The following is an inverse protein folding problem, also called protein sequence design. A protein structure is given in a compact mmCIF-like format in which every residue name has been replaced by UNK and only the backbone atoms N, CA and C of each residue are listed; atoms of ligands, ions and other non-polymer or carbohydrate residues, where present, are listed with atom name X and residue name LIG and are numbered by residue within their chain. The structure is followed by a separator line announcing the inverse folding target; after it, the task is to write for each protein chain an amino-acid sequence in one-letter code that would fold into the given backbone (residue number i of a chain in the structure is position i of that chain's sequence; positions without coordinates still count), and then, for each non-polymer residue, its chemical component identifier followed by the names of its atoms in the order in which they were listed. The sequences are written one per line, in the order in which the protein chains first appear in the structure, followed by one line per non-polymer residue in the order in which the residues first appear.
data_IF_111227542800
#
_entry.id   IF_111227542800
#
_cell.length_a   1.000
_cell.length_b   1.000
_cell.length_c   1.000
_cell.angle_alpha   90.00
_cell.angle_beta   90.00
_cell.angle_gamma   90.00
#
_symmetry.space_group_name_H-M   'P 1'
#
loop_
_entity.id
_entity.type
_entity.pdbx_description
1 polymer ?
#
# COMPACT_ATOMS: atom_id res chain seq x y z
N UNK A 1 4.56 52.39 -66.87
CA UNK A 1 4.96 51.05 -66.71
C UNK A 1 5.40 50.47 -65.81
N UNK A 2 4.46 49.82 -64.83
CA UNK A 2 4.79 49.13 -63.76
C UNK A 2 4.25 47.72 -63.95
N UNK A 3 4.73 46.45 -63.77
CA UNK A 3 4.36 45.18 -63.94
C UNK A 3 4.17 44.84 -62.35
N UNK A 4 2.65 44.86 -62.36
CA UNK A 4 2.06 43.63 -61.51
C UNK A 4 1.54 42.46 -61.98
N UNK A 5 3.21 41.32 -61.94
CA UNK A 5 2.47 40.05 -61.73
C UNK A 5 3.33 39.63 -60.58
N UNK A 6 2.37 39.59 -59.52
CA UNK A 6 2.75 38.45 -58.34
C UNK A 6 1.50 37.76 -58.66
N UNK A 7 1.32 36.28 -59.66
CA UNK A 7 0.27 35.54 -59.19
C UNK A 7 0.28 34.68 -57.44
N UNK A 8 -0.83 35.94 -56.74
CA UNK A 8 -0.65 34.74 -56.00
C UNK A 8 -1.25 33.31 -55.87
N UNK A 9 -0.39 32.55 -54.82
CA UNK A 9 -0.21 30.79 -55.02
C UNK A 9 -2.04 30.68 -55.11
N UNK A 10 -2.46 29.86 -55.90
CA UNK A 10 -3.82 29.29 -55.91
C UNK A 10 -3.79 28.65 -54.67
N UNK A 11 -5.02 29.16 -53.94
CA UNK A 11 -5.33 28.20 -52.24
C UNK A 11 -5.93 26.48 -53.30
N UNK A 12 -5.42 25.73 -52.58
CA UNK A 12 -6.17 24.25 -53.15
C UNK A 12 -7.50 23.96 -53.10
N UNK A 13 -7.67 23.22 -53.76
CA UNK A 13 -9.43 23.21 -53.74
C UNK A 13 -9.41 22.77 -52.84
N UNK A 14 -10.77 22.82 -51.62
CA UNK A 14 -10.76 21.64 -50.98
C UNK A 14 -11.42 20.51 -51.22
N UNK A 15 -10.74 19.83 -51.07
CA UNK A 15 -11.37 17.87 -51.11
C UNK A 15 -11.97 17.23 -50.13
N UNK A 16 -13.18 16.94 -49.83
CA UNK A 16 -13.89 16.05 -48.91
C UNK A 16 -13.16 14.68 -48.81
N UNK A 17 -12.64 15.43 -47.37
CA UNK A 17 -11.76 13.85 -46.69
C UNK A 17 -12.62 12.97 -45.57
N UNK A 18 -12.81 11.86 -45.58
CA UNK A 18 -13.03 11.02 -44.25
C UNK A 18 -12.43 11.45 -43.02
N UNK A 19 -12.85 11.30 -41.75
CA UNK A 19 -12.02 11.42 -40.36
C UNK A 19 -10.91 10.64 -40.13
N UNK A 20 -9.71 10.91 -39.80
CA UNK A 20 -8.27 10.11 -39.70
C UNK A 20 -8.81 8.78 -39.23
N UNK A 21 -9.94 8.59 -38.36
CA UNK A 21 -10.10 7.36 -37.55
C UNK A 21 -11.14 6.81 -38.30
N UNK A 22 -11.42 6.38 -39.43
CA UNK A 22 -12.21 5.94 -40.13
C UNK A 22 -12.08 5.18 -41.12
N UNK A 23 -11.57 3.74 -40.49
CA UNK A 23 -10.96 2.90 -41.53
C UNK A 23 -11.61 2.48 -43.04
N UNK A 24 -10.94 2.45 -43.83
CA UNK A 24 -11.63 2.24 -45.46
C UNK A 24 -11.64 0.66 -45.10
N UNK A 25 -12.99 0.39 -45.98
CA UNK A 25 -13.93 -0.37 -45.95
C UNK A 25 -13.31 -1.79 -46.53
N UNK A 26 -12.61 -1.94 -47.16
CA UNK A 26 -11.18 -2.72 -47.62
C UNK A 26 -10.32 -2.48 -47.65
N UNK A 27 -8.89 -2.76 -46.93
CA UNK A 27 -7.44 -3.15 -47.31
C UNK A 27 -6.69 -3.06 -48.66
N UNK A 28 -7.22 -3.24 -49.39
CA UNK A 28 -6.90 -3.49 -51.42
C UNK A 28 -7.64 -2.59 -52.45
N UNK A 29 -9.24 -2.76 -52.33
CA UNK A 29 -9.83 -2.49 -53.20
C UNK A 29 -10.18 -0.85 -52.44
N UNK A 30 -10.72 -0.28 -53.45
CA UNK A 30 -11.07 1.03 -53.45
C UNK A 30 -12.81 0.85 -53.08
N UNK A 31 -13.52 0.56 -52.55
CA UNK A 31 -14.64 0.27 -52.19
C UNK A 31 -14.86 1.72 -51.23
N UNK A 32 -14.54 3.06 -51.28
CA UNK A 32 -14.10 3.43 -50.32
C UNK A 32 -14.73 3.46 -48.87
N UNK A 33 -14.99 4.41 -48.04
CA UNK A 33 -15.39 4.64 -46.58
C UNK A 33 -16.97 4.16 -45.77
N UNK A 34 -17.16 3.32 -44.83
CA UNK A 34 -17.99 3.12 -44.21
C UNK A 34 -18.86 4.35 -43.54
N UNK A 35 -20.23 4.79 -44.49
CA UNK A 35 -20.81 5.79 -44.14
C UNK A 35 -20.21 7.40 -44.27
N UNK A 36 -19.53 7.45 -45.36
CA UNK A 36 -18.85 7.93 -45.92
C UNK A 36 -18.87 8.30 -47.49
N UNK A 37 -19.11 9.45 -48.01
CA UNK A 37 -19.84 8.59 -49.61
C UNK A 37 -19.52 10.44 -50.13
N UNK A 38 -18.13 10.72 -50.43
CA UNK A 38 -17.63 12.01 -51.05
C UNK A 38 -18.50 12.22 -52.72
N UNK A 39 -19.05 13.25 -52.84
CA UNK A 39 -19.30 13.34 -54.60
C UNK A 39 -18.27 12.79 -55.23
N UNK A 40 -18.73 12.65 -56.46
CA UNK A 40 -17.79 11.96 -57.30
C UNK A 40 -17.80 12.18 -58.66
N UNK A 41 -16.43 12.81 -59.46
CA UNK A 41 -17.22 13.36 -61.08
C UNK A 41 -17.97 12.51 -61.95
N UNK A 42 -17.89 10.63 -61.46
CA UNK A 42 -18.88 9.79 -62.63
C UNK A 42 -19.94 9.60 -62.00
N UNK A 43 -20.23 9.83 -60.92
CA UNK A 43 -21.88 10.02 -60.11
C UNK A 43 -22.07 10.50 -61.65
N UNK A 44 -24.04 9.69 -61.73
CA UNK A 44 -24.92 9.66 -61.95
C UNK A 44 -25.79 11.83 -62.11
N UNK A 45 -25.53 12.25 -60.92
CA UNK A 45 -25.83 13.02 -60.38
C UNK A 45 -24.82 14.16 -60.85
N UNK A 46 -23.51 13.78 -60.79
CA UNK A 46 -22.69 14.90 -61.36
C UNK A 46 -23.09 14.78 -62.88
N UNK A 47 -23.09 13.70 -63.86
CA UNK A 47 -23.26 13.54 -65.13
C UNK A 47 -24.74 14.55 -65.78
N UNK A 48 -24.62 15.57 -66.53
CA UNK A 48 -25.29 16.70 -66.74
C UNK A 48 -25.63 16.34 -68.23
N UNK A 49 -26.80 15.63 -68.56
CA UNK A 49 -26.97 15.30 -69.63
C UNK A 49 -28.21 15.58 -69.91
N UNK A 50 -28.84 16.12 -70.91
CA UNK A 50 -29.86 16.77 -71.42
C UNK A 50 -30.99 15.93 -71.30
N UNK A 51 -31.19 15.37 -70.57
CA UNK A 51 -32.40 14.43 -69.99
C UNK A 51 -32.54 14.94 -68.82
N UNK A 52 -31.84 15.09 -68.23
CA UNK A 52 -31.37 14.80 -66.26
C UNK A 52 -31.57 16.70 -66.51
N UNK A 53 -31.35 17.43 -67.32
CA UNK A 53 -31.75 18.58 -67.14
C UNK A 53 -32.58 19.30 -67.04
N UNK A 54 -33.48 18.58 -68.39
CA UNK A 54 -34.80 19.23 -68.81
C UNK A 54 -35.88 18.64 -67.78
N UNK A 55 -35.56 16.84 -67.36
CA UNK A 55 -36.64 16.84 -66.94
C UNK A 55 -36.59 16.14 -65.18
N UNK A 56 -35.35 16.40 -64.13
CA UNK A 56 -34.95 16.20 -63.11
C UNK A 56 -34.38 15.08 -63.30
N UNK A 57 -33.54 14.23 -62.65
CA UNK A 57 -32.66 12.85 -62.15
C UNK A 57 -33.54 12.37 -60.97
N UNK A 58 -33.94 11.10 -62.08
CA UNK A 58 -35.13 10.15 -61.05
C UNK A 58 -34.05 9.13 -61.13
N UNK A 59 -33.60 8.80 -59.63
CA UNK A 59 -33.18 7.53 -59.27
C UNK A 59 -33.87 6.15 -59.50
N UNK A 60 -33.63 4.99 -60.00
CA UNK A 60 -34.16 4.22 -59.71
C UNK A 60 -34.23 3.02 -58.42
N UNK A 61 -35.61 2.40 -58.34
CA UNK A 61 -35.07 2.08 -56.55
C UNK A 61 -34.06 0.72 -57.28
N UNK A 62 -33.33 0.52 -56.31
CA UNK A 62 -32.57 -0.87 -56.20
C UNK A 62 -33.17 -1.75 -56.12
N UNK A 63 -34.58 -1.87 -54.96
CA UNK A 63 -35.00 -3.19 -54.87
C UNK A 63 -36.50 -2.36 -55.05
N UNK A 64 -37.05 -3.75 -55.98
CA UNK A 64 -38.66 -3.57 -56.25
C UNK A 64 -39.72 -3.01 -55.32
N UNK A 65 -39.32 -3.92 -54.32
CA UNK A 65 -40.43 -4.13 -52.89
C UNK A 65 -39.96 -3.62 -51.86
N UNK A 66 -39.48 -2.38 -51.89
CA UNK A 66 -38.84 -1.78 -50.70
C UNK A 66 -39.90 -1.75 -49.21
N UNK A 67 -41.23 -1.72 -49.51
CA UNK A 67 -42.31 -1.47 -49.00
C UNK A 67 -42.78 -3.08 -48.03
N UNK A 68 -42.17 -4.27 -48.48
CA UNK A 68 -42.85 -5.23 -47.92
C UNK A 68 -42.11 -5.90 -46.65
N UNK A 69 -43.02 -6.60 -45.74
CA UNK A 69 -41.51 -7.03 -45.21
C UNK A 69 -41.38 -8.48 -44.97
N UNK A 70 -40.14 -8.94 -44.92
CA UNK A 70 -39.50 -9.70 -44.61
C UNK A 70 -40.27 -10.82 -44.08
N UNK A 71 -41.00 -10.51 -43.01
CA UNK A 71 -41.73 -11.76 -42.09
C UNK A 71 -41.96 -13.11 -42.49
N UNK A 72 -42.65 -13.03 -43.22
CA UNK A 72 -43.22 -14.27 -44.12
C UNK A 72 -41.97 -15.39 -44.43
N UNK A 73 -40.96 -14.62 -44.81
CA UNK A 73 -39.61 -15.55 -45.63
C UNK A 73 -38.26 -15.58 -44.15
N UNK A 74 -38.45 -15.20 -43.69
CA UNK A 74 -37.85 -15.45 -41.70
C UNK A 74 -38.47 -16.47 -41.26
N UNK A 75 -40.11 -16.88 -41.30
CA UNK A 75 -40.62 -17.22 -40.24
C UNK A 75 -40.36 -18.34 -40.17
N UNK A 76 -40.62 -19.02 -41.39
CA UNK A 76 -40.24 -20.43 -41.83
C UNK A 76 -39.11 -20.98 -40.74
N UNK A 77 -37.99 -20.17 -41.81
CA UNK A 77 -36.14 -20.90 -41.15
C UNK A 77 -36.20 -20.25 -39.74
N UNK A 78 -36.88 -20.03 -38.68
CA UNK A 78 -36.73 -19.58 -37.94
C UNK A 78 -37.54 -20.51 -36.96
N UNK A 79 -38.64 -21.03 -37.69
CA UNK A 79 -39.53 -22.13 -36.56
C UNK A 79 -39.11 -22.86 -36.57
N UNK A 80 -38.91 -23.48 -37.86
CA UNK A 80 -38.29 -25.26 -38.28
C UNK A 80 -36.88 -25.24 -38.92
N UNK A 81 -36.36 -24.06 -38.82
CA UNK A 81 -34.66 -24.51 -39.65
C UNK A 81 -33.78 -24.73 -38.47
N UNK A 82 -32.36 -24.72 -38.97
CA UNK A 82 -30.90 -24.31 -38.25
C UNK A 82 -30.43 -23.26 -38.14
N UNK A 83 -31.62 -22.05 -39.11
CA UNK A 83 -30.68 -20.44 -39.06
C UNK A 83 -30.33 -19.99 -37.67
N UNK A 84 -30.57 -20.14 -36.73
CA UNK A 84 -30.51 -19.50 -35.63
C UNK A 84 -28.90 -20.26 -34.92
N UNK A 85 -28.48 -21.71 -35.28
CA UNK A 85 -27.36 -22.10 -34.53
C UNK A 85 -26.21 -21.99 -36.40
N UNK A 86 -26.88 -21.50 -37.31
CA UNK A 86 -26.02 -21.28 -39.00
C UNK A 86 -25.10 -19.64 -38.44
N UNK A 87 -26.13 -18.59 -38.01
CA UNK A 87 -26.17 -17.16 -37.53
C UNK A 87 -24.86 -17.07 -36.09
N UNK A 88 -25.08 -18.25 -35.49
CA UNK A 88 -24.01 -18.38 -34.11
C UNK A 88 -22.82 -18.32 -34.71
N UNK A 89 -22.76 -20.11 -35.68
CA UNK A 89 -21.61 -20.17 -36.23
C UNK A 89 -21.24 -19.09 -37.08
N UNK A 90 -21.50 -18.52 -37.79
CA UNK A 90 -20.50 -17.31 -38.60
C UNK A 90 -20.49 -16.40 -38.03
N UNK A 91 -21.29 -15.99 -36.74
CA UNK A 91 -20.86 -15.05 -35.98
C UNK A 91 -19.66 -15.39 -35.01
N UNK A 92 -19.67 -16.35 -34.31
CA UNK A 92 -18.28 -17.08 -33.90
C UNK A 92 -16.96 -16.88 -34.80
N UNK A 93 -17.16 -17.64 -35.82
CA UNK A 93 -16.04 -17.21 -36.78
C UNK A 93 -15.63 -16.11 -37.11
N UNK A 94 -16.42 -15.48 -37.47
CA UNK A 94 -16.40 -13.24 -37.36
C UNK A 94 -14.97 -13.21 -36.22
N UNK A 95 -15.79 -13.41 -35.15
CA UNK A 95 -15.10 -12.93 -33.84
C UNK A 95 -13.91 -13.44 -33.41
N UNK A 96 -13.44 -15.12 -33.99
CA UNK A 96 -12.00 -15.95 -34.17
C UNK A 96 -11.53 -14.52 -35.01
N UNK A 97 -11.74 -14.72 -36.76
CA UNK A 97 -10.66 -14.18 -37.11
C UNK A 97 -10.52 -12.82 -36.78
N UNK A 98 -11.85 -12.41 -36.20
CA UNK A 98 -11.49 -10.60 -35.80
C UNK A 98 -10.07 -10.48 -34.30
N UNK A 99 -10.37 -11.03 -33.41
CA UNK A 99 -9.38 -11.86 -32.31
C UNK A 99 -7.93 -12.26 -33.23
N UNK A 100 -7.82 -12.69 -34.31
CA UNK A 100 -6.70 -13.15 -35.07
C UNK A 100 -6.06 -11.88 -35.23
N UNK A 101 -6.83 -11.23 -36.09
CA UNK A 101 -6.53 -9.82 -36.88
C UNK A 101 -6.11 -8.69 -35.71
N UNK A 102 -6.36 -8.45 -34.70
CA UNK A 102 -6.23 -7.79 -33.40
C UNK A 102 -4.49 -7.82 -33.22
N UNK A 103 -4.11 -6.47 -33.75
CA UNK A 103 -2.37 -6.70 -33.55
C UNK A 103 -2.30 -6.50 -31.95
N UNK A 104 -1.09 -7.49 -31.48
CA UNK A 104 -0.73 -8.10 -30.12
C UNK A 104 -0.13 -6.65 -29.55
N UNK A 105 -0.75 -6.31 -28.26
CA UNK A 105 0.03 -5.69 -27.57
C UNK A 105 1.74 -5.80 -27.49
N UNK A 106 2.07 -5.07 -27.83
CA UNK A 106 3.99 -5.31 -27.94
C UNK A 106 4.75 -4.80 -26.84
N UNK A 107 5.36 -6.46 -26.25
CA UNK A 107 6.03 -6.27 -24.61
C UNK A 107 6.62 -5.08 -24.52
N UNK A 108 6.39 -4.77 -23.01
CA UNK A 108 6.97 -3.48 -22.66
C UNK A 108 8.71 -3.42 -22.75
N UNK A 109 9.01 -2.23 -23.56
CA UNK A 109 9.90 -1.97 -23.43
C UNK A 109 11.15 -1.13 -22.42
N UNK A 110 10.05 -1.14 -21.05
CA UNK A 110 10.68 -0.24 -20.23
C UNK A 110 11.84 -0.85 -19.72
N UNK A 111 13.09 0.32 -19.26
CA UNK A 111 14.47 -0.05 -18.25
C UNK A 111 14.38 1.07 -17.52
N UNK A 112 14.77 0.22 -16.58
CA UNK A 112 15.06 1.44 -15.32
C UNK A 112 16.14 2.30 -15.63
N UNK A 113 15.70 3.71 -15.03
CA UNK A 113 16.66 4.29 -15.54
C UNK A 113 18.27 4.38 -14.88
N UNK A 114 19.33 4.19 -15.97
CA UNK A 114 20.76 4.18 -15.21
C UNK A 114 21.34 4.52 -14.36
N UNK A 115 22.28 4.43 -13.27
CA UNK A 115 22.98 4.87 -12.43
C UNK A 115 24.68 5.34 -13.07
N UNK A 116 24.74 6.82 -12.90
CA UNK A 116 25.72 7.66 -13.83
C UNK A 116 26.80 8.11 -12.50
N UNK A 117 28.17 8.05 -12.08
CA UNK A 117 29.27 8.61 -11.51
C UNK A 117 29.26 10.29 -12.09
N UNK A 118 28.50 10.75 -11.10
CA UNK A 118 28.85 12.36 -11.24
C UNK A 118 29.56 12.86 -9.90
N UNK A 119 30.24 13.98 -10.73
CA UNK A 119 30.82 14.79 -9.52
C UNK A 119 30.39 15.77 -8.33
N UNK A 120 30.69 16.00 -7.35
CA UNK A 120 29.88 16.42 -6.58
C UNK A 120 28.73 17.59 -6.38
N UNK A 121 29.44 18.70 -7.93
CA UNK A 121 28.55 19.98 -8.06
C UNK A 121 27.22 19.46 -8.91
N UNK A 122 27.99 18.78 -10.03
CA UNK A 122 26.56 17.93 -10.55
C UNK A 122 25.64 17.16 -9.54
N UNK A 123 26.04 16.30 -8.64
CA UNK A 123 25.24 15.44 -7.92
C UNK A 123 24.46 16.49 -6.89
N UNK A 124 24.89 17.73 -6.36
CA UNK A 124 24.06 18.72 -5.64
C UNK A 124 23.17 19.29 -6.76
N UNK A 125 23.38 19.59 -7.97
CA UNK A 125 22.46 20.16 -9.18
C UNK A 125 21.25 19.13 -9.45
N UNK A 126 21.73 18.23 -9.36
CA UNK A 126 20.67 17.16 -8.88
C UNK A 126 20.20 16.73 -8.21
N UNK A 127 20.04 16.82 -7.26
CA UNK A 127 19.46 16.71 -6.02
C UNK A 127 18.63 18.45 -5.69
N UNK A 128 19.37 19.26 -6.15
CA UNK A 128 17.97 20.43 -6.50
C UNK A 128 17.34 20.68 -7.26
N UNK A 129 17.39 19.88 -8.59
CA UNK A 129 16.45 19.42 -9.73
C UNK A 129 15.52 18.72 -9.29
N UNK A 130 15.81 17.58 -8.41
CA UNK A 130 15.02 16.51 -7.81
C UNK A 130 13.78 17.49 -6.62
N UNK A 131 14.62 18.40 -5.63
CA UNK A 131 13.63 18.69 -5.40
C UNK A 131 12.31 19.76 -5.66
N UNK A 132 13.03 20.41 -6.87
CA UNK A 132 12.29 21.20 -7.91
C UNK A 132 10.77 20.74 -8.53
N UNK A 133 9.34 21.02 -8.34
CA UNK A 133 8.54 20.44 -9.13
C UNK A 133 8.53 20.68 -10.34
N UNK A 134 8.92 21.77 -10.39
CA UNK A 134 9.19 22.22 -11.79
C UNK A 134 9.63 21.80 -12.89
N UNK A 135 10.41 20.75 -12.34
CA UNK A 135 11.22 20.04 -13.34
C UNK A 135 11.00 18.18 -13.34
N UNK A 136 11.13 17.52 -14.59
CA UNK A 136 10.12 16.76 -14.49
C UNK A 136 10.84 15.49 -14.56
N UNK A 137 10.57 14.56 -14.05
CA UNK A 137 11.18 13.26 -13.85
C UNK A 137 11.60 12.35 -15.14
N UNK A 138 11.05 12.47 -15.59
CA UNK A 138 12.08 12.46 -17.16
C UNK A 138 13.24 12.82 -17.20
N UNK A 139 13.43 13.75 -17.57
CA UNK A 139 14.73 14.39 -17.26
C UNK A 139 15.74 14.14 -16.62
N UNK A 140 15.25 13.81 -15.62
CA UNK A 140 16.34 13.10 -13.89
C UNK A 140 16.57 11.60 -14.40
N UNK A 141 15.46 10.90 -14.66
CA UNK A 141 15.82 9.23 -15.26
C UNK A 141 16.41 9.47 -16.30
N UNK A 142 17.02 9.96 -17.04
CA UNK A 142 17.88 9.76 -17.98
C UNK A 142 19.87 9.52 -17.35
N UNK A 143 19.86 10.18 -15.94
CA UNK A 143 21.06 10.21 -15.49
C UNK A 143 20.68 10.18 -14.13
N UNK A 144 20.79 8.99 -13.21
CA UNK A 144 20.40 9.04 -11.70
C UNK A 144 21.91 9.19 -11.26
N UNK A 145 22.22 9.71 -10.41
CA UNK A 145 23.62 9.88 -9.46
C UNK A 145 23.84 8.76 -8.78
N UNK A 146 25.32 7.88 -8.63
CA UNK A 146 26.04 6.88 -7.49
C UNK A 146 25.82 7.74 -6.41
N UNK A 147 25.85 7.40 -5.43
CA UNK A 147 27.34 7.73 -3.98
C UNK A 147 26.49 7.30 -2.72
N UNK A 148 25.47 8.11 -2.84
CA UNK A 148 24.88 8.07 -0.74
C UNK A 148 23.99 6.52 -0.81
N UNK A 149 24.34 6.11 0.42
CA UNK A 149 23.81 4.84 0.42
C UNK A 149 23.33 4.97 2.14
N UNK A 150 22.23 4.47 2.29
CA UNK A 150 22.02 4.17 3.33
C UNK A 150 21.45 5.65 4.70
N UNK A 151 21.83 5.65 5.76
CA UNK A 151 21.54 6.86 6.29
C UNK A 151 21.65 8.27 5.59
N UNK A 152 23.35 8.33 5.37
CA UNK A 152 23.45 9.58 4.43
C UNK A 152 22.67 9.59 3.12
N UNK A 153 22.10 8.63 2.74
CA UNK A 153 20.87 8.98 1.57
C UNK A 153 19.80 9.67 1.77
N UNK A 154 19.22 9.38 2.98
CA UNK A 154 18.06 9.75 3.93
C UNK A 154 18.48 11.44 4.40
N UNK A 155 19.32 11.77 4.75
CA UNK A 155 19.96 13.14 5.50
C UNK A 155 19.94 13.42 4.13
N UNK A 156 20.53 13.25 2.92
CA UNK A 156 20.69 14.16 1.63
C UNK A 156 19.18 14.35 0.63
N UNK A 157 18.47 13.72 1.08
CA UNK A 157 16.55 14.14 1.00
C UNK A 157 16.03 15.26 1.64
N UNK A 158 16.49 14.86 2.95
CA UNK A 158 15.93 15.75 4.00
C UNK A 158 16.43 17.02 3.71
N UNK A 159 17.89 16.95 3.29
CA UNK A 159 18.45 18.46 3.76
C UNK A 159 18.81 19.17 1.95
N UNK A 160 18.32 18.56 1.06
CA UNK A 160 17.59 19.33 -0.41
C UNK A 160 16.20 19.64 -0.02
N UNK A 161 15.19 19.14 0.76
CA UNK A 161 13.57 19.54 0.65
C UNK A 161 13.04 18.83 -0.02
N UNK A 162 13.77 17.39 -0.51
CA UNK A 162 13.16 16.93 -1.64
C UNK A 162 11.42 16.48 -1.08
N UNK A 163 10.66 16.67 -1.88
CA UNK A 163 9.17 16.29 -1.56
C UNK A 163 8.89 14.72 -1.64
N UNK A 164 7.83 14.45 -0.75
CA UNK A 164 8.33 12.93 -0.53
C UNK A 164 7.56 12.17 -1.60
N UNK A 165 6.93 12.05 -2.75
CA UNK A 165 6.67 11.26 -3.38
C UNK A 165 8.25 11.46 -4.83
N UNK A 166 8.77 12.44 -5.03
CA UNK A 166 9.99 12.41 -5.96
C UNK A 166 11.20 11.47 -4.98
N UNK A 167 11.20 11.83 -3.41
CA UNK A 167 12.13 11.12 -2.94
C UNK A 167 11.60 9.32 -3.22
N UNK A 168 10.56 9.18 -2.79
CA UNK A 168 9.94 7.40 -3.17
C UNK A 168 10.10 6.98 -4.49
N UNK A 169 9.63 7.91 -5.66
CA UNK A 169 10.26 7.88 -6.82
C UNK A 169 12.14 7.26 -6.78
N UNK A 170 12.74 8.32 -6.61
CA UNK A 170 14.29 8.01 -6.50
C UNK A 170 14.67 7.14 -5.79
N UNK A 171 14.06 6.71 -4.61
CA UNK A 171 14.26 5.02 -3.97
C UNK A 171 14.10 3.80 -4.32
N UNK A 172 12.33 4.05 -5.40
CA UNK A 172 12.70 3.10 -6.19
C UNK A 172 13.17 2.84 -6.81
N UNK A 173 14.28 3.98 -7.77
CA UNK A 173 15.03 3.73 -8.88
C UNK A 173 16.29 3.24 -8.70
N UNK A 174 16.55 3.52 -7.18
CA UNK A 174 17.60 3.13 -6.38
C UNK A 174 17.59 1.56 -6.48
N UNK A 175 16.17 1.21 -5.42
CA UNK A 175 16.46 -0.36 -4.67
C UNK A 175 16.41 -0.93 -6.48
N UNK A 176 15.50 -0.39 -7.21
CA UNK A 176 15.77 -1.27 -8.24
C UNK A 176 17.02 -1.86 -9.12
N UNK A 177 17.89 -0.55 -8.85
CA UNK A 177 18.83 -1.07 -9.82
C UNK A 177 20.02 -1.82 -8.47
N UNK A 178 19.84 -1.83 -7.49
CA UNK A 178 20.32 -2.69 -6.32
C UNK A 178 20.27 -3.95 -6.84
N UNK A 179 18.89 -4.24 -6.93
CA UNK A 179 18.32 -5.75 -7.40
C UNK A 179 18.24 -6.35 -8.31
N UNK A 180 18.38 -5.10 -9.50
CA UNK A 180 18.82 -5.78 -11.04
C UNK A 180 19.46 -6.79 -11.38
N UNK A 181 21.15 -6.51 -10.46
CA UNK A 181 22.18 -7.57 -10.79
C UNK A 181 22.11 -8.76 -10.05
N UNK A 182 21.18 -9.06 -8.67
CA UNK A 182 21.16 -10.09 -7.82
C UNK A 182 19.99 -10.98 -8.35
N UNK A 183 18.77 -10.52 -9.76
CA UNK A 183 17.85 -11.37 -9.71
C UNK A 183 18.01 -12.45 -10.61
N UNK A 184 19.09 -12.57 -11.30
CA UNK A 184 19.31 -13.34 -12.25
C UNK A 184 20.53 -14.75 -11.19
N UNK A 185 20.80 -14.44 -10.33
CA UNK A 185 21.69 -15.38 -9.20
C UNK A 185 21.02 -16.35 -8.14
N UNK A 186 21.40 -17.40 -8.34
CA UNK A 186 20.93 -18.44 -7.64
C UNK A 186 20.70 -18.22 -6.82
N UNK A 187 19.28 -18.78 -5.82
CA UNK A 187 19.16 -18.28 -4.17
C UNK A 187 18.60 -16.64 -4.34
N UNK A 188 18.26 -15.81 -5.46
CA UNK A 188 17.70 -14.99 -5.05
C UNK A 188 16.34 -14.87 -4.17
N UNK A 189 16.50 -14.35 -3.51
CA UNK A 189 15.09 -13.90 -2.32
C UNK A 189 14.79 -12.43 -2.92
N UNK A 190 13.81 -12.26 -3.19
CA UNK A 190 12.69 -11.00 -4.06
C UNK A 190 12.51 -10.10 -2.75
N UNK A 191 12.29 -10.69 -1.34
CA UNK A 191 12.07 -9.75 -0.40
C UNK A 191 13.20 -9.25 0.68
N UNK A 192 14.56 -9.69 0.74
CA UNK A 192 15.66 -10.08 0.66
C UNK A 192 15.73 -8.16 1.17
N UNK A 193 16.07 -7.22 0.52
CA UNK A 193 16.27 -6.23 -0.06
C UNK A 193 15.14 -5.02 0.87
N UNK A 194 13.67 -5.42 0.95
CA UNK A 194 13.04 -4.68 1.54
C UNK A 194 13.16 -5.33 3.21
N UNK A 195 13.59 -6.57 3.60
CA UNK A 195 14.41 -6.45 4.86
C UNK A 195 15.37 -5.53 5.76
N UNK A 196 16.35 -5.73 4.48
CA UNK A 196 17.75 -4.97 4.53
C UNK A 196 17.39 -3.57 4.30
N UNK A 197 16.42 -2.81 3.69
CA UNK A 197 15.72 -1.43 3.57
C UNK A 197 15.17 -1.36 5.28
N UNK A 198 14.11 -2.36 5.49
CA UNK A 198 13.63 -1.84 6.83
C UNK A 198 14.89 -1.37 8.06
N UNK A 199 15.61 -2.45 8.14
CA UNK A 199 17.11 -2.45 8.80
C UNK A 199 17.92 -1.06 8.52
N UNK A 200 18.01 -0.54 7.75
CA UNK A 200 18.50 0.78 7.40
C UNK A 200 17.75 1.87 7.69
N UNK A 201 16.23 1.74 7.57
CA UNK A 201 15.29 2.87 8.31
C UNK A 201 15.24 2.87 9.60
N UNK A 202 15.16 1.61 10.04
CA UNK A 202 15.03 1.51 11.77
C UNK A 202 15.81 2.09 12.54
N UNK A 203 17.54 1.54 11.80
CA UNK A 203 18.64 2.24 12.24
C UNK A 203 18.73 3.31 12.36
N UNK A 204 18.01 3.95 10.95
CA UNK A 204 18.27 5.89 11.08
C UNK A 204 17.07 6.24 12.05
N UNK A 205 15.83 5.99 12.41
CA UNK A 205 15.26 6.46 13.69
C UNK A 205 15.76 6.23 14.54
N UNK A 206 16.58 4.70 15.09
CA UNK A 206 17.20 4.41 15.93
C UNK A 206 18.39 5.53 16.84
N UNK A 207 18.89 6.17 15.38
CA UNK A 207 20.17 6.91 15.51
C UNK A 207 20.00 8.30 15.81
N UNK A 208 18.50 8.52 15.36
CA UNK A 208 17.47 10.03 15.85
C UNK A 208 17.14 9.66 17.20
N UNK A 209 16.35 8.78 17.24
CA UNK A 209 16.07 8.69 19.02
C UNK A 209 17.06 8.84 19.94
N UNK A 210 18.42 8.34 19.60
CA UNK A 210 19.51 8.17 20.42
C UNK A 210 20.02 9.36 20.64
N UNK A 211 19.73 10.99 19.55
CA UNK A 211 20.13 11.73 20.03
C UNK A 211 19.70 12.60 20.87
N UNK A 212 18.28 12.16 21.29
CA UNK A 212 17.64 12.75 22.51
C UNK A 212 17.28 11.89 23.61
N UNK A 213 17.99 11.22 23.07
CA UNK A 213 18.11 10.04 24.78
C UNK A 213 18.89 10.47 25.80
N UNK A 214 18.13 10.89 27.35
CA UNK A 214 18.84 11.16 28.79
C UNK A 214 20.02 10.76 28.57
N UNK A 215 20.95 10.71 29.32
CA UNK A 215 22.48 10.09 30.15
C UNK A 215 21.93 8.83 31.11
N UNK A 216 21.88 8.02 31.20
CA UNK A 216 21.82 6.92 32.11
C UNK A 216 22.26 7.55 33.39
N UNK A 217 21.95 7.41 35.01
CA UNK A 217 22.44 7.52 35.94
C UNK A 217 23.72 7.40 35.93
N UNK A 218 24.57 8.30 36.63
CA UNK A 218 26.01 7.85 36.95
C UNK A 218 26.57 6.96 37.77
N UNK A 219 27.10 5.55 36.90
CA UNK A 219 26.97 4.16 37.72
C UNK A 219 28.49 5.11 38.67
N UNK A 220 28.26 4.50 40.27
CA UNK A 220 29.09 4.90 41.02
C UNK A 220 30.44 4.76 41.11
N UNK A 221 31.67 5.82 40.87
CA UNK A 221 33.09 5.75 40.23
C UNK A 221 33.26 6.20 38.81
N UNK A 222 32.61 6.58 38.08
CA UNK A 222 33.01 7.81 36.93
C UNK A 222 32.76 8.83 36.69
N UNK A 223 33.98 9.74 36.27
CA UNK A 223 33.96 11.10 36.65
C UNK A 223 33.29 11.60 35.44
N UNK A 224 32.19 12.29 35.90
CA UNK A 224 31.34 13.40 35.06
C UNK A 224 32.09 14.74 34.25
N UNK A 225 32.54 13.97 33.11
CA UNK A 225 33.25 15.45 32.47
C UNK A 225 32.03 16.03 31.39
N UNK A 226 31.10 15.28 31.12
CA UNK A 226 30.40 16.17 30.48
C UNK A 226 28.50 16.35 30.66
N UNK A 227 28.56 17.43 30.96
CA UNK A 227 27.09 18.15 31.01
C UNK A 227 26.50 17.73 29.77
N UNK A 228 25.51 16.73 29.91
CA UNK A 228 24.77 16.67 28.42
C UNK A 228 24.11 17.15 28.63
N UNK A 229 24.14 18.19 26.94
CA UNK A 229 23.40 19.66 26.67
C UNK A 229 22.43 18.33 25.57
N UNK A 230 21.18 18.44 25.63
CA UNK A 230 20.26 17.75 25.07
C UNK A 230 20.29 18.13 24.10
N UNK A 231 20.05 17.81 22.48
CA UNK A 231 19.57 18.50 21.55
C UNK A 231 18.58 19.24 21.24
N UNK A 232 17.23 19.02 21.96
CA UNK A 232 16.13 19.59 22.12
C UNK A 232 16.32 20.36 23.57
N UNK A 233 17.17 20.68 23.81
CA UNK A 233 17.33 22.17 25.27
C UNK A 233 17.21 23.26 24.25
N UNK A 234 18.44 23.22 23.23
CA UNK A 234 18.94 24.44 21.90
C UNK A 234 16.96 24.17 20.83
N UNK A 235 16.68 25.97 20.80
CA UNK A 235 16.08 26.22 20.23
C UNK A 235 16.01 25.54 18.72
N UNK A 236 16.63 25.86 18.28
CA UNK A 236 17.58 25.93 16.66
C UNK A 236 17.66 24.04 16.33
N UNK A 237 18.38 23.07 17.44
CA UNK A 237 18.68 22.31 17.35
C UNK A 237 17.10 21.59 17.29
N UNK A 238 16.51 21.86 18.31
CA UNK A 238 15.14 21.34 18.47
C UNK A 238 14.34 21.41 16.83
N UNK A 239 14.32 22.28 16.30
CA UNK A 239 13.73 22.59 15.03
C UNK A 239 14.37 21.86 14.18
N UNK A 240 15.65 21.45 13.83
CA UNK A 240 16.42 20.94 13.04
C UNK A 240 16.17 19.24 13.27
N UNK A 241 16.23 18.84 14.37
CA UNK A 241 15.81 17.45 14.93
C UNK A 241 14.10 17.01 14.62
N UNK A 242 13.69 17.91 14.53
CA UNK A 242 12.13 18.14 14.52
C UNK A 242 11.56 17.79 12.94
N UNK A 243 11.76 18.97 12.54
CA UNK A 243 12.02 18.78 10.57
C UNK A 243 12.76 17.33 10.35
N UNK A 244 13.96 17.05 10.88
CA UNK A 244 14.36 15.71 9.69
C UNK A 244 13.59 14.20 10.63
N UNK A 245 13.77 14.85 11.98
CA UNK A 245 12.49 13.17 12.58
C UNK A 245 11.09 13.13 11.71
N UNK A 246 10.23 14.36 11.20
CA UNK A 246 8.74 14.36 10.69
C UNK A 246 8.78 14.10 9.32
N UNK A 247 9.69 14.38 8.96
CA UNK A 247 10.41 14.15 7.08
C UNK A 247 10.66 12.48 7.14
N UNK A 248 11.52 12.06 8.09
CA UNK A 248 11.57 10.33 8.73
C UNK A 248 10.68 9.90 8.32
N UNK A 249 9.13 10.31 9.28
CA UNK A 249 8.07 9.40 9.02
C UNK A 249 6.92 9.58 8.35
N UNK A 250 7.59 10.47 6.94
CA UNK A 250 6.29 10.96 6.33
C UNK A 250 7.31 10.22 5.20
N UNK A 251 8.27 9.81 5.08
CA UNK A 251 9.14 8.61 3.53
C UNK A 251 8.45 7.40 4.54
N UNK A 252 8.86 7.14 6.16
CA UNK A 252 8.05 5.73 6.39
C UNK A 252 6.75 5.39 6.45
N UNK A 253 5.61 6.54 6.58
CA UNK A 253 4.63 5.60 5.77
C UNK A 253 4.17 5.38 4.41
N UNK A 254 5.20 6.00 3.38
CA UNK A 254 5.23 5.72 2.06
C UNK A 254 5.32 4.33 1.78
N UNK A 255 6.63 4.73 2.70
CA UNK A 255 7.65 2.60 2.72
C UNK A 255 6.83 1.45 3.20
N UNK A 256 5.82 2.02 4.05
CA UNK A 256 5.25 1.14 4.86
C UNK A 256 4.13 0.43 3.84
N UNK A 257 3.31 1.73 3.63
CA UNK A 257 2.06 1.48 2.87
C UNK A 257 2.10 0.65 1.25
N UNK A 258 3.25 0.90 0.95
CA UNK A 258 4.27 0.16 -0.91
C UNK A 258 4.63 -0.67 -0.42
N UNK A 259 5.43 -1.29 1.06
CA UNK A 259 5.90 -2.53 0.53
C UNK A 259 7.23 -2.63 0.78
N UNK A 260 7.78 -1.07 0.92
CA UNK A 260 9.36 -0.63 0.42
C UNK A 260 10.25 -1.25 1.51
N UNK A 261 9.42 -1.34 2.72
CA UNK A 261 9.96 -1.71 3.59
C UNK A 261 9.79 -3.14 4.57
N UNK A 262 9.95 -3.75 4.97
CA UNK A 262 8.95 -5.31 5.23
C UNK A 262 8.63 -4.86 6.14
N UNK A 263 7.12 -4.93 6.21
CA UNK A 263 6.39 -4.41 7.59
C UNK A 263 7.06 -5.69 8.89
N UNK A 264 6.91 -6.55 9.21
CA UNK A 264 7.28 -7.34 10.05
C UNK A 264 8.36 -7.28 11.11
N UNK A 265 9.75 -7.03 9.66
CA UNK A 265 10.95 -6.37 10.13
C UNK A 265 11.05 -5.17 11.49
N UNK A 266 10.19 -4.38 10.56
CA UNK A 266 9.84 -2.98 11.05
C UNK A 266 8.71 -2.87 12.66
N UNK A 267 7.90 -3.64 11.82
CA UNK A 267 6.71 -3.93 13.74
C UNK A 267 7.53 -4.30 14.57
N UNK A 268 8.45 -5.72 14.20
CA UNK A 268 9.62 -6.18 15.49
C UNK A 268 10.59 -5.17 16.26
N UNK A 269 11.14 -4.36 15.38
CA UNK A 269 11.65 -3.09 15.60
C UNK A 269 11.17 -2.37 16.84
N UNK A 270 9.57 -1.94 16.09
CA UNK A 270 9.02 -1.22 17.20
C UNK A 270 8.54 -1.63 18.00
N UNK A 271 8.44 -2.99 18.32
CA UNK A 271 7.94 -3.59 19.87
C UNK A 271 9.29 -3.45 20.50
N UNK A 272 10.54 -4.13 20.23
CA UNK A 272 11.70 -3.91 20.72
C UNK A 272 12.44 -2.46 21.28
N UNK A 273 11.96 -1.38 20.55
CA UNK A 273 12.06 -0.11 21.09
C UNK A 273 11.24 0.60 22.43
N UNK A 274 9.82 0.00 22.03
CA UNK A 274 9.08 0.33 23.35
C UNK A 274 9.64 -0.33 24.08
N UNK A 275 9.85 -1.15 24.26
CA UNK A 275 10.65 -2.07 25.45
C UNK A 275 12.01 -1.51 25.82
N UNK A 276 12.82 -0.61 25.01
CA UNK A 276 14.01 0.02 25.55
C UNK A 276 14.17 1.46 25.66
N UNK A 277 13.46 2.25 25.28
CA UNK A 277 13.12 3.79 24.83
C UNK A 277 13.22 4.11 26.27
N UNK A 278 14.17 5.10 26.62
CA UNK A 278 13.81 5.84 27.52
C UNK A 278 12.91 7.20 27.77
N UNK A 279 12.31 7.74 29.24
CA UNK A 279 11.07 8.18 29.23
C UNK A 279 10.92 9.93 28.25
N UNK A 280 12.10 9.88 27.79
CA UNK A 280 12.24 10.85 26.75
C UNK A 280 11.96 10.82 25.21
N UNK A 281 12.36 9.76 25.08
CA UNK A 281 11.45 9.30 23.83
C UNK A 281 10.36 8.58 23.34
N UNK A 282 10.07 8.08 24.81
CA UNK A 282 8.77 7.09 24.89
C UNK A 282 7.32 8.25 24.27
N UNK A 283 7.10 9.57 24.66
CA UNK A 283 6.52 10.11 23.96
C UNK A 283 6.32 9.53 22.53
N UNK A 284 7.49 9.92 21.65
CA UNK A 284 7.85 9.60 20.17
C UNK A 284 7.39 8.20 20.30
N UNK A 285 8.08 7.34 20.48
CA UNK A 285 7.31 5.91 20.35
C UNK A 285 6.10 5.65 20.54
N UNK A 286 5.66 5.91 21.82
CA UNK A 286 3.91 5.47 21.83
C UNK A 286 3.45 5.70 20.63
N UNK A 287 3.51 7.46 20.47
CA UNK A 287 2.71 7.97 18.83
C UNK A 287 2.80 6.90 17.51
N UNK A 288 3.96 7.24 17.79
CA UNK A 288 4.52 5.53 16.88
C UNK A 288 4.09 4.60 16.69
N UNK A 289 4.02 3.92 18.11
CA UNK A 289 3.19 2.59 17.98
C UNK A 289 1.64 2.97 18.11
N UNK A 290 1.11 3.68 18.27
CA UNK A 290 -0.55 4.66 17.91
C UNK A 290 -0.84 4.23 16.40
N UNK A 291 -0.17 5.16 15.35
CA UNK A 291 -0.26 4.62 14.13
C UNK A 291 0.25 3.81 13.31
N UNK A 292 1.36 2.72 14.32
CA UNK A 292 1.28 1.39 13.63
C UNK A 292 0.38 0.12 14.26
N UNK A 293 -0.34 0.36 14.82
CA UNK A 293 -0.76 -0.65 16.22
C UNK A 293 -1.61 -1.71 15.42
N UNK A 294 -2.73 -1.16 14.65
CA UNK A 294 -3.32 -2.56 13.39
C UNK A 294 -2.27 -3.39 12.53
N UNK A 295 -1.19 -2.91 12.55
CA UNK A 295 0.04 -4.11 12.39
C UNK A 295 0.61 -4.75 13.10
N UNK A 296 0.53 -4.62 14.54
CA UNK A 296 0.99 -5.43 15.94
C UNK A 296 -0.16 -6.58 16.03
N UNK A 297 -1.85 -6.06 15.98
CA UNK A 297 -2.32 -6.42 16.61
C UNK A 297 -2.61 -7.73 15.90
N UNK A 298 -2.06 -7.90 14.52
CA UNK A 298 -2.46 -8.95 13.41
C UNK A 298 -2.12 -10.60 14.22
N UNK A 299 -0.70 -10.22 14.94
CA UNK A 299 -0.21 -11.21 15.95
C UNK A 299 0.25 -11.32 17.06
N UNK A 300 0.11 -12.55 17.65
CA UNK A 300 0.07 -12.29 19.27
C UNK A 300 1.60 -12.35 19.80
N UNK A 301 2.55 -13.01 18.41
CA UNK A 301 3.96 -12.69 18.88
C UNK A 301 4.63 -11.58 18.55
N UNK A 302 3.86 -10.55 18.03
CA UNK A 302 4.65 -9.09 18.80
C UNK A 302 3.13 -7.96 19.70
N UNK A 303 2.08 -8.88 19.62
CA UNK A 303 0.95 -8.16 20.95
C UNK A 303 1.62 -8.15 22.16
N UNK A 304 1.83 -9.82 22.48
CA UNK A 304 2.10 -9.91 23.57
C UNK A 304 3.13 -8.92 24.25
N UNK A 305 4.83 -8.97 23.43
CA UNK A 305 5.87 -8.40 24.08
C UNK A 305 5.68 -7.06 23.94
N UNK A 306 4.65 -6.40 22.98
CA UNK A 306 4.56 -4.90 22.95
C UNK A 306 3.07 -4.25 24.58
N UNK A 307 2.47 -5.36 24.48
CA UNK A 307 1.68 -5.34 26.14
C UNK A 307 2.49 -5.02 27.37
N UNK A 308 3.57 -5.86 27.13
CA UNK A 308 3.95 -6.18 28.40
C UNK A 308 5.22 -4.93 28.46
N UNK A 309 6.01 -4.14 27.24
CA UNK A 309 6.73 -3.49 27.18
C UNK A 309 5.76 -1.95 27.86
N UNK A 310 4.31 -1.37 27.02
CA UNK A 310 3.41 -0.97 27.47
C UNK A 310 2.93 -0.58 29.14
N UNK A 311 2.88 -1.69 29.82
CA UNK A 311 2.79 -1.91 30.86
C UNK A 311 3.82 -1.74 31.83
N UNK A 312 5.23 -1.57 31.57
CA UNK A 312 6.18 -1.56 32.13
C UNK A 312 6.64 -0.49 31.99
N UNK A 313 6.01 0.66 31.06
CA UNK A 313 6.43 1.84 30.82
C UNK A 313 5.39 2.80 31.33
N UNK A 314 3.99 2.19 31.50
CA UNK A 314 3.34 2.75 32.56
C UNK A 314 3.06 3.03 33.64
N UNK A 315 4.16 1.71 34.37
CA UNK A 315 4.33 2.01 35.78
C UNK A 315 5.73 2.39 35.90
N UNK A 316 6.51 3.08 35.18
CA UNK A 316 7.97 4.06 35.13
C UNK A 316 7.44 5.24 35.12
N UNK A 317 6.14 5.51 33.94
CA UNK A 317 5.67 7.32 33.80
C UNK A 317 4.79 7.49 34.91
N UNK A 318 4.03 6.45 36.05
CA UNK A 318 3.18 6.46 37.41
C UNK A 318 4.14 7.08 38.24
N UNK A 319 5.45 6.47 38.12
CA UNK A 319 6.55 6.33 39.52
C UNK A 319 7.56 7.73 38.81
N UNK A 320 7.39 8.10 37.76
CA UNK A 320 7.72 9.30 37.44
C UNK A 320 7.59 10.55 38.15
N UNK A 321 9.14 11.14 38.64
CA UNK A 321 8.91 12.82 39.44
C UNK A 321 8.20 13.85 38.10
N UNK A 322 8.70 13.44 36.65
CA UNK A 322 8.27 14.24 35.87
C UNK A 322 6.71 13.89 35.05
N UNK A 323 5.80 13.24 35.89
CA UNK A 323 4.65 12.45 35.43
C UNK A 323 3.60 13.65 35.22
N UNK A 324 3.49 15.00 35.83
CA UNK A 324 2.68 15.72 35.05
C UNK A 324 3.11 16.40 33.85
N UNK A 325 4.40 16.31 33.08
CA UNK A 325 4.63 16.62 32.12
C UNK A 325 4.62 15.29 30.65
N UNK A 326 3.94 14.07 31.20
CA UNK A 326 4.13 13.01 30.62
C UNK A 326 2.35 12.77 30.96
N UNK A 327 1.73 13.48 31.06
CA UNK A 327 -0.26 13.08 30.64
C UNK A 327 -0.89 12.63 29.69
N UNK A 328 0.09 13.18 28.41
CA UNK A 328 -0.13 12.84 27.23
C UNK A 328 0.07 11.46 26.49
N UNK A 329 1.51 11.02 27.22
CA UNK A 329 1.88 9.73 27.12
C UNK A 329 1.11 8.62 28.02
N UNK A 330 0.82 8.77 29.32
CA UNK A 330 0.13 8.03 30.17
C UNK A 330 -1.04 7.56 29.35
N UNK A 331 -1.88 8.71 28.70
CA UNK A 331 -3.26 8.16 28.09
C UNK A 331 -3.28 7.39 26.89
N UNK A 332 -1.76 7.95 26.15
CA UNK A 332 -2.01 6.91 24.81
C UNK A 332 -1.58 5.87 25.44
N UNK A 333 -0.44 5.00 26.17
CA UNK A 333 -0.07 4.06 26.77
C UNK A 333 -1.35 3.12 27.13
N UNK A 334 -2.23 4.06 28.08
CA UNK A 334 -3.74 3.07 28.56
C UNK A 334 -4.31 2.95 27.10
N UNK A 335 -4.64 3.87 26.10
CA UNK A 335 -4.84 3.57 24.96
C UNK A 335 -4.68 2.24 24.12
N UNK A 336 -3.43 2.31 24.09
CA UNK A 336 -2.84 1.32 23.54
C UNK A 336 -2.60 0.20 24.11
N UNK A 337 -2.84 0.00 25.52
CA UNK A 337 -3.35 -1.47 26.19
C UNK A 337 -4.51 -2.09 26.00
N UNK A 338 -5.52 -0.72 25.94
CA UNK A 338 -6.86 -1.20 26.15
C UNK A 338 -7.19 -1.59 24.57
N UNK A 339 -6.67 -0.93 23.38
CA UNK A 339 -7.20 -1.55 21.85
C UNK A 339 -6.45 -2.61 21.76
N UNK A 340 -5.21 -3.19 22.38
CA UNK A 340 -4.82 -4.22 22.40
C UNK A 340 -5.42 -5.61 22.95
N UNK A 341 -6.42 -5.44 24.42
CA UNK A 341 -7.26 -5.81 25.15
C UNK A 341 -8.17 -6.20 24.01
N UNK A 342 -8.97 -4.98 23.58
CA UNK A 342 -10.25 -5.06 22.71
C UNK A 342 -10.05 -6.45 21.46
N UNK A 343 -9.20 -5.89 20.71
CA UNK A 343 -8.63 -6.55 19.51
C UNK A 343 -7.87 -7.93 19.97
N UNK A 344 -7.18 -8.90 21.05
CA UNK A 344 -6.57 -9.94 20.98
C UNK A 344 -6.34 -9.97 22.47
N UNK A 345 -7.29 -10.43 23.56
CA UNK A 345 -7.15 -10.56 24.81
C UNK A 345 -6.15 -11.67 25.00
N UNK A 346 -6.36 -12.64 24.29
CA UNK A 346 -5.30 -13.98 24.32
C UNK A 346 -3.75 -13.46 24.38
N UNK A 347 -2.95 -12.29 24.14
CA UNK A 347 -2.16 -11.05 24.17
C UNK A 347 -1.44 -11.21 25.83
N UNK A 348 -2.59 -11.14 26.55
CA UNK A 348 -2.09 -11.10 27.90
C UNK A 348 -2.29 -11.93 28.71
N UNK A 349 -2.22 -13.50 27.96
CA UNK A 349 -2.02 -14.74 28.66
C UNK A 349 -0.59 -14.71 28.96
N UNK A 350 -0.18 -13.89 30.24
CA UNK A 350 1.41 -14.46 30.21
C UNK A 350 1.30 -14.49 32.00
N UNK A 351 1.47 -15.92 32.69
CA UNK A 351 1.16 -15.47 34.56
C UNK A 351 2.33 -14.73 35.24
N UNK A 352 3.83 -14.32 34.59
CA UNK A 352 4.46 -13.71 35.10
C UNK A 352 4.28 -12.20 34.89
N UNK A 353 3.56 -11.87 33.53
CA UNK A 353 3.02 -10.37 33.74
C UNK A 353 1.79 -10.28 34.30
N UNK A 354 1.11 -11.01 34.49
CA UNK A 354 -0.02 -10.68 34.69
C UNK A 354 -0.01 -10.91 36.36
N UNK A 355 0.97 -11.32 36.86
CA UNK A 355 1.35 -11.39 38.26
C UNK A 355 1.61 -9.82 38.90
N UNK A 356 2.20 -9.07 38.29
CA UNK A 356 2.97 -7.82 37.90
C UNK A 356 2.29 -6.64 37.82
N UNK A 357 1.05 -6.67 37.12
CA UNK A 357 0.34 -5.93 36.55
C UNK A 357 -1.22 -5.85 36.79
N UNK A 358 -1.66 -7.12 37.22
CA UNK A 358 -3.12 -7.22 37.36
C UNK A 358 -3.88 -6.25 37.71
N UNK A 359 -3.26 -5.87 38.59
CA UNK A 359 -4.56 -4.46 39.26
C UNK A 359 -4.42 -3.14 38.51
N UNK A 360 -3.25 -3.06 37.54
CA UNK A 360 -3.17 -1.73 36.95
C UNK A 360 -4.23 -2.04 35.70
N UNK A 361 -4.23 -3.33 35.40
CA UNK A 361 -5.14 -3.90 34.01
C UNK A 361 -6.54 -3.82 34.77
N UNK A 362 -7.19 -4.19 35.63
CA UNK A 362 -8.26 -4.05 36.14
C UNK A 362 -8.72 -2.54 36.12
N UNK A 363 -7.80 -1.92 36.77
CA UNK A 363 -7.84 -0.38 37.20
C UNK A 363 -8.47 0.37 35.86
N UNK A 364 -7.92 0.29 34.51
CA UNK A 364 -7.73 0.48 33.25
C UNK A 364 -9.29 -0.26 32.68
N UNK A 365 -9.88 -1.39 32.78
CA UNK A 365 -10.31 -1.89 32.25
C UNK A 365 -12.01 -1.33 32.93
N UNK A 366 -12.21 -1.18 34.27
CA UNK A 366 -12.83 -0.30 35.18
C UNK A 366 -12.96 0.67 34.54
N UNK A 367 -11.56 1.79 34.10
CA UNK A 367 -11.69 3.50 33.95
C UNK A 367 -12.60 3.20 32.86
N UNK A 368 -12.41 2.44 31.29
CA UNK A 368 -12.81 2.49 30.61
C UNK A 368 -14.38 2.23 30.28
N UNK A 369 -14.69 1.44 31.05
CA UNK A 369 -15.95 0.49 31.51
C UNK A 369 -16.93 2.14 32.19
N UNK A 370 -16.60 2.79 32.98
CA UNK A 370 -17.33 3.66 33.47
C UNK A 370 -17.23 5.16 32.90
N UNK A 371 -16.09 5.38 31.78
CA UNK A 371 -15.80 6.94 31.26
C UNK A 371 -15.87 6.16 29.56
N UNK A 372 -15.93 5.31 29.32
CA UNK A 372 -15.74 5.33 27.55
C UNK A 372 -17.05 5.61 27.07
N UNK A 373 -17.11 6.09 25.76
CA UNK A 373 -18.07 6.76 25.11
C UNK A 373 -19.46 5.78 24.43
N UNK A 374 -19.48 4.72 25.43
CA UNK A 374 -20.51 3.92 25.64
C UNK A 374 -21.81 4.07 25.91
N UNK A 375 -22.45 5.29 25.11
CA UNK A 375 -23.87 5.70 25.30
C UNK A 375 -24.82 4.80 25.15
N UNK A 376 -25.38 3.08 25.19
CA UNK A 376 -26.64 2.90 24.34
C UNK A 376 -27.14 1.57 24.45
N UNK A 377 -27.64 1.05 24.36
CA UNK A 377 -28.23 -0.79 24.32
C UNK A 377 -26.46 -1.06 23.86
N UNK A 378 -26.08 -1.19 22.67
CA UNK A 378 -25.09 -1.82 22.31
C UNK A 378 -23.71 -1.51 23.08
N UNK A 379 -23.77 -0.24 24.42
CA UNK A 379 -22.45 -0.57 25.07
C UNK A 379 -22.75 -1.62 26.10
N UNK A 380 -23.75 -1.89 26.71
CA UNK A 380 -23.99 -2.81 27.89
C UNK A 380 -23.56 -4.57 26.87
N UNK A 381 -23.94 -4.76 25.99
CA UNK A 381 -23.16 -6.15 25.09
C UNK A 381 -21.92 -6.26 25.15
N UNK A 382 -21.03 -4.89 25.17
CA UNK A 382 -19.58 -4.90 24.99
C UNK A 382 -19.12 -4.66 26.28
N UNK A 383 -19.52 -4.20 27.22
CA UNK A 383 -19.32 -3.86 28.97
C UNK A 383 -19.06 -5.70 29.42
N UNK A 384 -20.63 -6.38 28.27
CA UNK A 384 -20.54 -8.17 28.78
C UNK A 384 -19.16 -8.93 28.61
N UNK A 385 -19.19 -8.67 26.84
CA UNK A 385 -18.59 -9.35 26.68
C UNK A 385 -16.70 -9.27 27.04
N UNK A 386 -16.42 -7.74 27.18
CA UNK A 386 -15.03 -7.01 28.20
C UNK A 386 -15.18 -7.99 29.63
N UNK A 387 -16.11 -7.93 30.01
CA UNK A 387 -16.12 -8.60 31.66
C UNK A 387 -15.85 -10.30 31.03
N UNK A 388 -16.40 -10.74 30.63
CA UNK A 388 -16.13 -12.15 30.21
C UNK A 388 -14.89 -12.37 29.85
N UNK A 389 -14.07 -11.73 28.99
CA UNK A 389 -13.02 -12.09 28.52
C UNK A 389 -11.81 -11.66 29.40
N UNK A 390 -12.38 -10.69 30.18
CA UNK A 390 -11.42 -9.99 31.32
C UNK A 390 -11.45 -11.49 32.20
N UNK A 391 -12.52 -11.93 32.68
CA UNK A 391 -12.84 -13.21 33.65
C UNK A 391 -12.34 -14.74 33.08
N UNK A 392 -12.35 -15.01 31.80
CA UNK A 392 -11.43 -15.75 31.48
C UNK A 392 -10.17 -16.08 31.05
N UNK A 393 -10.03 -14.39 31.22
CA UNK A 393 -8.07 -14.38 31.38
C UNK A 393 -7.21 -14.28 32.14
N UNK A 394 -8.26 -13.69 33.50
CA UNK A 394 -7.83 -14.15 35.26
C UNK A 394 -7.89 -15.38 35.60
N UNK A 395 -8.91 -16.28 35.02
CA UNK A 395 -8.83 -18.12 35.48
C UNK A 395 -7.55 -18.39 34.34
N UNK A 396 -7.43 -18.43 33.17
CA UNK A 396 -6.39 -19.19 32.49
C UNK A 396 -4.84 -18.51 33.13
N UNK A 397 -4.57 -17.37 33.49
CA UNK A 397 -3.70 -16.39 33.94
C UNK A 397 -3.56 -17.66 35.35
N UNK A 398 -3.99 -17.37 36.52
CA UNK A 398 -4.64 -18.20 37.52
C UNK A 398 -4.43 -19.81 37.80
N UNK A 399 -4.70 -20.40 36.68
CA UNK A 399 -4.66 -22.04 36.63
C UNK A 399 -3.11 -21.60 36.44
N UNK A 400 -2.71 -21.26 35.15
CA UNK A 400 -0.70 -21.37 35.06
C UNK A 400 -0.24 -20.94 36.28
N UNK A 401 -0.74 -20.09 36.81
CA UNK A 401 -0.11 -19.78 38.24
C UNK A 401 0.10 -20.80 39.08
N UNK A 402 -0.65 -22.28 39.21
CA UNK A 402 -1.41 -22.93 40.15
C UNK A 402 -1.66 -22.59 41.51
N UNK A 403 -2.26 -21.85 41.43
CA UNK A 403 -2.80 -21.09 42.43
C UNK A 403 -4.05 -21.74 42.91
N UNK A 404 -5.03 -22.32 41.91
CA UNK A 404 -6.04 -23.12 42.22
C UNK A 404 -5.82 -24.48 41.22
N UNK A 405 -5.46 -25.31 42.30
CA UNK A 405 -4.93 -26.76 41.24
C UNK A 405 -6.88 -27.31 41.01
N UNK A 406 -7.00 -27.29 40.08
CA UNK A 406 -8.48 -28.54 40.03
C UNK A 406 -8.41 -29.62 41.10
N UNK A 407 -9.56 -30.06 41.67
CA UNK A 407 -9.26 -30.78 42.42
C UNK A 407 -9.18 -32.27 41.87
N UNK A 408 -7.77 -33.05 42.12
CA UNK A 408 -7.19 -33.61 41.74
C UNK A 408 -8.46 -35.07 42.18
N UNK A 409 -9.60 -35.33 41.06
CA UNK A 409 -9.84 -36.62 41.13
C UNK A 409 -8.53 -37.51 41.48
N UNK A 410 -8.65 -38.53 41.99
CA UNK A 410 -7.58 -39.86 42.23
C UNK A 410 -8.25 -40.80 41.47
N UNK A 411 -8.44 -40.69 39.95
CA UNK A 411 -8.67 -41.27 39.36
C UNK A 411 -7.41 -42.31 39.66
N UNK A 412 -8.22 -43.23 40.44
CA UNK A 412 -7.07 -44.91 40.44
C UNK A 412 -6.67 -45.22 39.24
N UNK A 413 -5.05 -45.67 39.03
CA UNK A 413 -4.68 -46.19 38.27
C UNK A 413 -5.87 -47.56 37.49
N UNK A 414 -6.40 -48.30 38.77
CA UNK A 414 -7.49 -48.87 38.34
C UNK A 414 -8.33 -48.48 37.41
N UNK A 415 -8.68 -47.36 37.34
CA UNK A 415 -9.80 -47.00 36.22
C UNK A 415 -9.38 -46.56 34.85
N UNK A 416 -7.56 -46.68 34.96
CA UNK A 416 -7.63 -46.22 33.34
C UNK A 416 -6.78 -47.53 32.97
N UNK A 417 -6.81 -48.54 34.13
CA UNK A 417 -6.49 -49.72 33.53
C UNK A 417 -8.12 -50.59 32.88
N UNK A 418 -8.87 -50.57 33.60
CA UNK A 418 -9.95 -50.88 33.28
C UNK A 418 -10.51 -50.81 31.74
N UNK A 419 -10.16 -49.38 31.39
CA UNK A 419 -10.47 -48.83 30.14
C UNK A 419 -9.56 -49.59 29.00
N UNK A 420 -7.98 -49.75 29.31
CA UNK A 420 -7.08 -50.49 28.49
C UNK A 420 -7.54 -52.22 28.57
N UNK A 421 -8.46 -52.85 29.65
CA UNK A 421 -9.16 -53.98 29.32
C UNK A 421 -10.17 -53.84 28.42
N UNK A 422 -11.38 -52.50 28.40
CA UNK A 422 -12.63 -52.85 27.84
C UNK A 422 -12.21 -52.67 26.30
N UNK A 423 -10.56 -51.72 25.53
CA UNK A 423 -10.16 -51.74 24.77
C UNK A 423 -9.60 -52.88 24.46
N UNK A 424 -9.45 -53.95 24.54
CA UNK A 424 -9.23 -55.29 24.24
C UNK A 424 -9.95 -56.08 24.44
N UNK A 425 -11.29 -56.48 25.06
CA UNK A 425 -12.23 -56.85 24.57
C UNK A 425 -12.97 -56.62 22.84
N UNK A 426 -12.92 -55.27 23.20
CA UNK A 426 -13.68 -54.71 21.86
C UNK A 426 -12.66 -54.76 20.06
N UNK A 427 -11.28 -55.77 20.39
CA UNK A 427 -10.55 -56.03 19.22
C UNK A 427 -10.76 -57.70 19.24
N UNK A 428 -11.37 -58.32 19.94
CA UNK A 428 -11.87 -59.65 19.72
C UNK A 428 -13.28 -60.07 19.12
N UNK A 429 -13.92 -59.12 19.01
CA UNK A 429 -14.89 -59.19 17.97
C UNK A 429 -14.78 -58.46 16.83
#
# INVERSE_FOLDING_TARGET
MAKRDQEEPLLPIYESQPPDWLPKSHVSSDIGYAGFYPPRPDQEEEILTETNVKNGLILGLSVPAELYSGKANFYGALASGNLLSDLEDVMNRVFSRKAESIPPIPSSTFRLPSRVTLNDAKRQAWFADLANPKVPLSKLGKSVPHGAKGHDLLDLLHKNDVAIPRAVWFLRVFGGNETAGLRNRPGYNPTQYSVEWANVVTGYMKKQLADIALPMAPRPGLNIKQTFKGKLSDAEGRERWISRFTYCLSLLRSFYSEGMVDNRTFLAWLVQQTGTCNLAQLGFVSRLSDEYLDGMLMCRALTRPFVESCLNRLVEVRASPAREYLSTTEQTLQNLILRAFLALPDAFVNPRMWSQHDDMITELLQEYTETGPLSGQNAKGLRQQLFDSYVDLQKRNEAMLFRELPTRVSGSLSSALSDIKAREHLRIL
#
